data_IF_128087221919
#
_entry.id   IF_128087221919
#
_cell.length_a   1.000
_cell.length_b   1.000
_cell.length_c   1.000
_cell.angle_alpha   90.00
_cell.angle_beta   90.00
_cell.angle_gamma   90.00
#
_symmetry.space_group_name_H-M   'P 1'
#
loop_
_entity.id
_entity.type
_entity.pdbx_description
1 polymer ?
#
# COMPACT_ATOMS: atom_id res chain seq x y z
N UNK A 1 2.01 -2.51 -9.84
CA UNK A 1 1.89 -3.41 -11.29
C UNK A 1 1.86 -4.53 -11.03
N UNK A 2 2.71 -5.21 -9.96
CA UNK A 2 1.91 -6.87 -9.81
C UNK A 2 0.46 -6.86 -9.18
N UNK A 3 -0.17 -6.27 -8.46
CA UNK A 3 -1.25 -6.22 -8.40
C UNK A 3 -2.63 -6.49 -9.35
N UNK A 4 -2.26 -5.08 -10.30
CA UNK A 4 -2.76 -5.07 -11.81
C UNK A 4 -2.12 -6.03 -13.06
N UNK A 5 -1.15 -6.38 -12.57
CA UNK A 5 -0.63 -7.55 -13.85
C UNK A 5 -1.85 -9.12 -13.46
N UNK A 6 -1.93 -9.40 -12.00
CA UNK A 6 -2.80 -10.02 -11.39
C UNK A 6 -4.14 -9.82 -12.18
N UNK A 7 -4.61 -9.06 -11.93
CA UNK A 7 -6.08 -8.63 -11.56
C UNK A 7 -6.62 -7.59 -13.74
N UNK A 8 -6.52 -8.38 -14.44
CA UNK A 8 -7.08 -7.57 -16.00
C UNK A 8 -8.43 -6.86 -15.79
N UNK A 9 -9.55 -7.08 -15.01
CA UNK A 9 -10.46 -6.51 -14.86
C UNK A 9 -10.39 -4.82 -14.23
N UNK A 10 -9.27 -5.35 -13.00
CA UNK A 10 -9.26 -3.92 -12.30
C UNK A 10 -8.73 -2.92 -13.89
N UNK A 11 -7.36 -3.47 -14.41
CA UNK A 11 -6.68 -2.50 -15.49
C UNK A 11 -8.48 -2.21 -16.37
N UNK A 12 -9.01 -3.01 -16.81
CA UNK A 12 -10.29 -2.29 -17.75
C UNK A 12 -11.12 -1.49 -17.34
N UNK A 13 -11.27 -2.11 -15.53
CA UNK A 13 -12.22 -0.66 -14.69
C UNK A 13 -11.53 0.84 -15.02
N UNK A 14 -10.26 0.65 -14.33
CA UNK A 14 -9.02 2.06 -14.43
C UNK A 14 -9.22 2.56 -15.47
N UNK A 15 -9.20 1.57 -16.66
CA UNK A 15 -8.92 2.74 -17.50
C UNK A 15 -10.27 3.37 -18.59
N UNK A 16 -11.16 2.21 -18.18
CA UNK A 16 -12.48 3.12 -18.78
C UNK A 16 -13.49 4.33 -17.52
N UNK A 17 -13.43 4.36 -16.43
CA UNK A 17 -13.42 4.81 -15.32
C UNK A 17 -11.88 5.67 -15.16
N UNK A 18 -10.62 6.44 -15.14
CA UNK A 18 -9.65 7.15 -14.48
C UNK A 18 -10.12 7.52 -13.46
N UNK A 19 -11.52 8.10 -13.04
CA UNK A 19 -11.29 8.84 -11.44
C UNK A 19 -11.24 7.91 -10.36
N UNK A 20 -11.19 6.52 -10.87
CA UNK A 20 -11.21 5.35 -9.85
C UNK A 20 -9.86 5.38 -9.29
N UNK A 21 -8.48 6.24 -10.09
CA UNK A 21 -7.30 5.62 -9.72
C UNK A 21 -7.17 6.60 -8.22
N UNK A 22 -7.21 7.38 -7.97
CA UNK A 22 -6.81 7.69 -6.96
C UNK A 22 -6.99 7.01 -5.56
N UNK A 23 -8.27 6.87 -5.39
CA UNK A 23 -8.83 5.49 -4.72
C UNK A 23 -8.15 3.98 -4.96
N UNK A 24 -7.76 3.88 -6.01
CA UNK A 24 -7.36 2.45 -6.38
C UNK A 24 -5.34 2.44 -5.78
N UNK A 25 -5.14 4.12 -5.92
CA UNK A 25 -3.59 4.16 -5.12
C UNK A 25 -4.03 4.15 -3.38
N UNK A 26 -4.80 4.76 -2.93
CA UNK A 26 -4.99 4.72 -1.63
C UNK A 26 -5.09 3.06 -0.71
N UNK A 27 -6.29 2.35 -1.75
CA UNK A 27 -6.02 1.02 -1.74
C UNK A 27 -4.98 0.14 -1.42
N UNK A 28 -4.06 0.35 -2.58
CA UNK A 28 -2.66 -0.17 -2.72
C UNK A 28 -2.05 0.29 -1.48
N UNK A 29 -1.93 1.21 -1.37
CA UNK A 29 -0.95 2.02 -0.30
C UNK A 29 -1.28 1.17 1.02
N UNK A 30 -2.62 0.80 1.53
CA UNK A 30 -3.09 0.20 2.08
C UNK A 30 -2.79 -0.58 2.11
N UNK A 31 -2.85 -1.82 1.63
CA UNK A 31 -2.94 -3.11 1.35
C UNK A 31 -1.85 -3.80 1.34
N UNK A 32 -0.88 -2.80 0.81
CA UNK A 32 0.68 -3.36 0.33
C UNK A 32 1.64 -2.91 1.14
N UNK A 33 1.54 -1.88 2.19
CA UNK A 33 1.86 -1.11 3.20
C UNK A 33 3.72 -1.02 2.58
N UNK A 34 3.83 -0.10 2.29
CA UNK A 34 5.20 -0.42 1.74
C UNK A 34 6.62 -0.58 2.17
N UNK A 35 6.16 0.33 3.42
CA UNK A 35 7.40 -0.02 4.86
C UNK A 35 6.44 -0.95 6.28
N UNK A 36 7.15 -1.75 6.51
CA UNK A 36 6.42 -3.08 7.48
C UNK A 36 5.96 -2.08 8.70
N UNK A 37 6.50 -1.03 9.00
CA UNK A 37 6.55 -0.02 10.71
C UNK A 37 7.88 0.64 11.06
N UNK A 38 7.66 1.18 11.48
CA UNK A 38 8.75 1.87 12.31
C UNK A 38 8.96 1.23 13.99
N UNK A 39 10.05 1.77 14.40
CA UNK A 39 10.61 1.48 15.91
C UNK A 39 10.17 2.74 16.60
N UNK A 40 9.34 2.50 17.90
CA UNK A 40 9.61 3.79 19.03
C UNK A 40 10.43 3.19 19.83
N UNK A 41 10.84 4.26 21.16
CA UNK A 41 11.83 3.97 22.07
C UNK A 41 10.80 4.38 23.46
N UNK A 42 10.33 4.02 24.25
CA UNK A 42 9.48 4.31 26.26
C UNK A 42 10.58 5.29 26.50
N UNK A 43 9.80 6.34 26.52
CA UNK A 43 10.35 7.18 26.98
C UNK A 43 10.25 7.58 28.86
N UNK A 44 9.07 6.64 29.23
CA UNK A 44 8.87 6.62 30.59
C UNK A 44 8.16 5.00 30.20
N UNK A 45 8.15 4.71 31.74
CA UNK A 45 6.63 3.39 31.77
C UNK A 45 5.64 4.13 31.54
N UNK A 46 5.01 2.73 30.32
CA UNK A 46 3.68 3.37 29.46
C UNK A 46 2.51 1.83 29.53
N UNK A 47 1.42 2.54 30.14
CA UNK A 47 0.60 0.97 29.65
C UNK A 47 -0.44 1.62 28.53
N UNK A 48 0.04 0.39 27.63
CA UNK A 48 -0.98 0.07 26.37
C UNK A 48 -1.47 -0.93 26.46
N UNK A 49 -3.27 -1.05 26.25
CA UNK A 49 -3.85 -2.41 26.19
C UNK A 49 -3.70 -3.16 27.17
N UNK A 50 -3.97 -2.79 28.64
CA UNK A 50 -3.07 -3.49 29.82
C UNK A 50 -2.33 -4.18 29.97
N UNK A 51 -1.11 -3.92 28.81
CA UNK A 51 0.30 -4.19 28.78
C UNK A 51 1.05 -2.73 29.54
N UNK A 52 2.44 -3.18 30.48
CA UNK A 52 3.08 -2.12 31.05
C UNK A 52 4.64 -2.31 30.18
N UNK A 53 4.61 -1.13 29.00
CA UNK A 53 5.90 -0.98 28.53
C UNK A 53 6.78 -0.15 29.51
N UNK A 54 8.35 -0.78 29.88
CA UNK A 54 9.21 -0.32 30.44
C UNK A 54 9.66 1.37 29.65
N UNK A 55 9.98 1.91 30.72
CA UNK A 55 11.19 3.05 30.62
C UNK A 55 12.26 2.44 29.19
N UNK A 56 12.99 2.72 27.91
CA UNK A 56 13.79 2.54 27.06
C UNK A 56 13.12 1.31 26.45
N UNK A 57 12.49 0.86 26.50
CA UNK A 57 12.30 -0.59 25.72
C UNK A 57 11.96 0.04 24.47
N UNK A 58 12.45 -1.02 22.88
CA UNK A 58 11.55 -0.83 21.69
C UNK A 58 10.82 -0.77 21.61
N UNK A 59 9.66 -0.14 21.08
CA UNK A 59 8.00 -0.78 20.40
C UNK A 59 8.48 -0.44 18.98
N UNK A 60 8.26 -1.75 18.33
CA UNK A 60 8.14 -2.02 16.45
C UNK A 60 6.24 -1.39 16.86
N UNK A 61 6.02 -0.41 15.76
CA UNK A 61 4.59 -0.12 15.56
C UNK A 61 4.52 -0.64 14.11
N UNK A 62 3.70 -1.93 13.76
CA UNK A 62 3.80 -2.94 12.64
C UNK A 62 2.56 -1.92 12.11
N UNK A 63 2.70 -1.50 11.24
CA UNK A 63 1.69 -0.68 9.41
C UNK A 63 1.35 -1.58 8.81
N UNK A 64 1.94 -2.43 8.49
CA UNK A 64 1.56 -3.48 7.62
C UNK A 64 0.59 -4.39 7.95
N UNK A 65 0.39 -4.88 9.99
CA UNK A 65 -0.79 -5.30 10.77
C UNK A 65 -1.77 -4.59 10.93
N UNK A 66 -1.51 -3.22 11.21
CA UNK A 66 -2.97 -1.86 11.37
C UNK A 66 -3.32 -1.75 10.52
N UNK A 67 -3.01 -1.78 9.10
CA UNK A 67 -3.46 -1.86 8.03
C UNK A 67 -4.49 -3.31 7.29
N UNK A 68 -4.40 -4.01 8.10
CA UNK A 68 -4.64 -5.21 8.10
C UNK A 68 -6.45 -5.77 9.17
N UNK A 69 -6.27 -4.89 10.33
CA UNK A 69 -6.99 -4.08 11.38
C UNK A 69 -8.44 -4.61 10.88
N UNK A 70 -8.97 -5.88 11.43
CA UNK A 70 -10.31 -6.15 11.16
C UNK A 70 -11.46 -5.52 12.01
N UNK A 71 -11.14 -4.79 13.21
CA UNK A 71 -11.93 -4.07 14.00
C UNK A 71 -11.67 -2.17 13.24
N UNK A 72 -11.15 -2.36 12.05
CA UNK A 72 -10.88 -0.92 11.48
C UNK A 72 -11.43 -1.26 9.95
N UNK A 73 -10.89 -2.29 9.27
CA UNK A 73 -10.96 -2.32 7.84
C UNK A 73 -11.93 -4.31 7.70
N UNK A 74 -13.36 -3.70 7.31
CA UNK A 74 -14.11 -4.71 6.78
C UNK A 74 -13.41 -5.39 5.66
N UNK A 75 -13.40 -7.05 5.78
CA UNK A 75 -12.60 -7.72 4.67
C UNK A 75 -11.36 -7.25 4.34
N UNK A 76 -10.37 -7.88 5.57
CA UNK A 76 -9.14 -6.47 5.45
C UNK A 76 -8.19 -6.61 4.61
N UNK A 77 -8.08 -8.01 4.14
CA UNK A 77 -7.41 -8.55 2.79
C UNK A 77 -8.41 -8.19 1.59
N UNK A 78 -9.00 -7.61 1.03
CA UNK A 78 -9.79 -7.64 -0.12
C UNK A 78 -9.08 -6.37 -0.44
N UNK A 79 -8.87 -6.51 -1.94
CA UNK A 79 -8.79 -5.28 -2.32
C UNK A 79 -9.89 -4.25 -2.83
N UNK A 80 -10.42 -3.30 -1.81
CA UNK A 80 -11.65 -2.44 -2.29
C UNK A 80 -11.57 -1.15 -2.37
N UNK A 81 -12.37 -0.32 -3.26
CA UNK A 81 -12.14 0.64 -3.96
C UNK A 81 -13.15 1.57 -3.08
N UNK A 82 -14.21 0.98 -2.63
CA UNK A 82 -15.28 1.88 -2.06
C UNK A 82 -15.59 1.62 -0.55
N UNK A 83 -14.21 1.85 0.29
CA UNK A 83 -13.77 1.81 1.62
C UNK A 83 -14.57 3.08 2.08
N UNK A 84 -15.37 2.91 3.25
CA UNK A 84 -15.41 4.37 3.60
C UNK A 84 -14.61 5.05 4.67
N UNK A 85 -13.49 4.35 5.13
CA UNK A 85 -12.90 4.99 6.09
C UNK A 85 -11.06 4.86 5.56
N UNK A 86 -10.83 5.27 4.81
CA UNK A 86 -9.41 4.79 4.09
C UNK A 86 -8.28 5.84 4.72
N UNK A 87 -9.31 7.08 5.33
CA UNK A 87 -8.24 8.15 5.87
C UNK A 87 -7.69 7.24 7.00
N UNK A 88 -7.99 6.08 7.56
CA UNK A 88 -7.15 5.70 9.16
C UNK A 88 -6.58 4.66 8.68
N UNK A 89 -6.04 4.58 7.49
CA UNK A 89 -4.48 3.68 6.50
C UNK A 89 -3.61 4.57 7.22
N UNK A 90 -2.58 3.94 7.72
CA UNK A 90 -1.22 4.01 8.22
C UNK A 90 -0.44 4.30 7.66
N UNK A 91 -0.69 3.73 6.38
CA UNK A 91 0.42 3.20 5.30
C UNK A 91 1.57 4.41 5.34
N UNK A 92 1.28 5.41 5.37
CA UNK A 92 2.58 7.18 5.73
C UNK A 92 2.46 7.56 6.85
N UNK A 93 2.21 5.99 7.44
CA UNK A 93 2.34 6.49 9.52
C UNK A 93 1.30 7.85 9.47
N UNK A 94 1.55 8.69 10.98
CA UNK A 94 1.23 9.51 11.70
C UNK A 94 1.59 10.18 12.47
N UNK A 95 0.83 11.72 13.23
CA UNK A 95 1.44 12.41 13.77
C UNK A 95 2.95 13.51 13.41
N UNK A 96 4.01 13.61 14.05
CA UNK A 96 4.87 14.47 13.33
C UNK A 96 5.87 13.93 12.83
N UNK A 97 5.49 12.55 12.50
CA UNK A 97 6.43 11.99 11.93
C UNK A 97 5.82 11.30 10.41
N UNK A 98 4.55 12.18 10.73
CA UNK A 98 3.89 11.79 9.32
C UNK A 98 4.56 12.11 7.93
N UNK A 99 5.06 10.81 7.15
CA UNK A 99 5.45 10.80 5.45
C UNK A 99 5.28 12.22 4.79
N UNK A 100 5.99 13.18 4.93
CA UNK A 100 6.43 14.51 4.39
C UNK A 100 6.27 14.08 2.67
N UNK A 101 6.77 13.51 2.30
CA UNK A 101 6.46 13.33 0.84
C UNK A 101 5.13 12.59 0.34
N UNK A 102 4.25 12.76 1.35
CA UNK A 102 3.01 11.65 1.24
C UNK A 102 2.09 12.29 0.13
N UNK A 103 2.35 13.69 -0.20
CA UNK A 103 1.52 14.20 -1.43
C UNK A 103 2.39 14.14 -2.53
N UNK A 104 3.84 13.91 -2.64
CA UNK A 104 4.42 14.02 -4.46
C UNK A 104 4.31 12.11 -4.57
N UNK A 105 4.44 11.46 -3.17
CA UNK A 105 4.26 9.82 -3.60
C UNK A 105 3.00 9.57 -4.21
N UNK A 106 1.77 9.99 -4.03
CA UNK A 106 0.43 9.76 -4.66
C UNK A 106 0.48 10.40 -5.87
N UNK A 107 0.97 11.83 -6.37
CA UNK A 107 1.05 12.11 -7.17
C UNK A 107 1.84 11.41 -8.27
N UNK A 108 2.97 11.14 -7.97
CA UNK A 108 3.81 10.30 -8.47
C UNK A 108 2.89 8.68 -9.16
N UNK A 109 2.30 8.06 -7.89
CA UNK A 109 1.88 6.84 -8.79
C UNK A 109 0.60 7.33 -9.38
N UNK A 110 0.09 8.35 -9.02
CA UNK A 110 -1.28 8.99 -10.00
C UNK A 110 -0.64 9.07 -11.78
N UNK A 111 0.48 9.62 -11.72
CA UNK A 111 0.80 9.96 -12.80
C UNK A 111 1.47 8.52 -13.44
N UNK A 112 2.30 7.72 -12.85
CA UNK A 112 2.52 6.42 -12.98
C UNK A 112 1.51 5.55 -13.80
N UNK A 113 0.57 4.85 -13.50
CA UNK A 113 -0.57 4.65 -13.20
C UNK A 113 -1.53 4.84 -14.26
N UNK A 114 -2.28 6.12 -14.52
CA UNK A 114 -2.40 6.68 -15.40
C UNK A 114 -1.71 6.26 -17.08
N UNK A 115 -0.30 7.01 -17.22
CA UNK A 115 0.66 6.57 -18.66
C UNK A 115 0.72 5.05 -18.90
N UNK A 116 0.87 4.70 -17.56
CA UNK A 116 0.79 3.09 -17.98
C UNK A 116 -0.17 2.35 -18.82
N UNK A 117 -1.39 2.56 -17.94
CA UNK A 117 -3.26 2.33 -18.79
C UNK A 117 -3.62 3.00 -19.88
N UNK A 118 -2.36 4.05 -20.39
CA UNK A 118 -3.06 4.48 -21.82
C UNK A 118 -2.10 4.02 -22.32
N UNK A 119 -0.65 3.59 -21.96
CA UNK A 119 0.23 3.15 -23.23
C UNK A 119 0.13 1.79 -23.42
N UNK A 120 0.04 0.88 -22.69
CA UNK A 120 -0.63 -0.88 -22.60
C UNK A 120 -1.76 -0.94 -22.80
N UNK A 121 -2.32 -1.62 -23.62
CA UNK A 121 -3.48 -2.20 -23.43
C UNK A 121 -3.78 -2.99 -22.50
N UNK A 122 -2.99 -4.12 -22.36
CA UNK A 122 -2.87 -5.11 -21.14
C UNK A 122 -1.53 -5.49 -20.76
N UNK A 123 -1.22 -5.93 -19.59
CA UNK A 123 -0.06 -6.39 -19.11
C UNK A 123 0.15 -7.10 -18.15
N UNK A 124 0.67 -8.42 -18.43
CA UNK A 124 0.67 -9.49 -17.17
C UNK A 124 1.69 -9.70 -16.43
N UNK A 125 1.76 -10.78 -15.66
CA UNK A 125 3.21 -11.29 -15.69
C UNK A 125 3.91 -12.09 -16.23
N UNK A 126 5.20 -11.91 -16.59
CA UNK A 126 6.08 -12.89 -17.34
C UNK A 126 6.86 -13.82 -16.52
N UNK A 127 6.56 -14.03 -15.37
CA UNK A 127 7.33 -14.36 -14.39
C UNK A 127 7.02 -14.51 -13.24
N UNK A 128 8.16 -14.96 -12.22
CA UNK A 128 7.85 -14.72 -10.62
C UNK A 128 8.29 -13.42 -10.43
N UNK A 129 7.68 -12.67 -9.41
CA UNK A 129 8.18 -11.63 -9.13
C UNK A 129 9.29 -11.72 -7.86
N UNK A 130 10.39 -11.47 -7.84
CA UNK A 130 11.51 -11.58 -6.60
C UNK A 130 11.30 -10.38 -6.28
N UNK A 131 10.50 -10.49 -4.84
CA UNK A 131 10.63 -9.90 -3.61
C UNK A 131 11.52 -8.92 -2.73
N UNK A 132 11.27 -7.54 -2.52
CA UNK A 132 12.46 -7.21 -1.45
C UNK A 132 12.75 -7.96 -0.11
N UNK A 133 13.14 -7.43 0.71
CA UNK A 133 13.75 -7.56 2.28
C UNK A 133 13.29 -7.08 2.84
N UNK A 134 13.48 -7.07 4.53
CA UNK A 134 13.40 -6.30 5.42
C UNK A 134 14.49 -5.09 5.39
N UNK A 135 13.68 -3.83 5.42
CA UNK A 135 12.30 -3.59 6.63
C UNK A 135 11.16 -3.57 5.06
N UNK A 136 11.40 -3.28 3.61
CA UNK A 136 10.29 -3.40 2.92
C UNK A 136 9.75 -4.17 2.49
N UNK A 137 8.31 -3.29 2.31
CA UNK A 137 7.02 -4.74 1.01
C UNK A 137 6.96 -4.44 0.17
N UNK A 138 7.54 -5.67 -0.73
CA UNK A 138 7.35 -5.06 -2.36
C UNK A 138 8.20 -6.18 -3.70
N UNK A 139 7.78 -5.74 -4.74
CA UNK A 139 8.77 -6.34 -5.39
C UNK A 139 10.15 -5.70 -6.20
N UNK A 140 10.72 -6.38 -5.72
CA UNK A 140 12.39 -5.89 -5.96
C UNK A 140 12.81 -5.95 -8.15
N UNK A 141 12.10 -6.77 -8.38
CA UNK A 141 12.10 -7.50 -9.72
C UNK A 141 10.47 -7.74 -9.63
N UNK A 142 10.33 -7.25 -11.42
CA UNK A 142 8.98 -8.09 -11.82
C UNK A 142 8.64 -7.92 -13.30
N UNK A 143 8.83 -9.13 -14.15
CA UNK A 143 8.82 -9.44 -14.84
C UNK A 143 7.86 -9.57 -15.91
N UNK A 144 7.08 -8.24 -16.66
CA UNK A 144 5.72 -7.88 -17.44
C UNK A 144 6.08 -8.22 -18.46
N UNK A 145 5.15 -8.60 -19.16
CA UNK A 145 4.35 -8.96 -20.25
C UNK A 145 3.77 -8.22 -21.17
N UNK A 146 3.97 -6.68 -21.95
CA UNK A 146 2.76 -6.14 -22.60
C UNK A 146 1.82 -6.68 -23.67
N UNK A 147 0.98 -6.62 -23.54
CA UNK A 147 0.19 -7.23 -24.75
C UNK A 147 0.35 -6.04 -25.94
N UNK A 148 0.05 -6.52 -26.97
CA UNK A 148 0.21 -5.23 -28.41
C UNK A 148 -0.89 -5.08 -28.47
N UNK A 149 -0.86 -3.61 -28.59
CA UNK A 149 -2.05 -3.05 -29.09
C UNK A 149 -2.76 -3.94 -30.57
N UNK A 150 -3.88 -3.31 -30.45
CA UNK A 150 -4.53 -4.12 -31.99
C UNK A 150 -4.33 -2.70 -32.81
#
# INVERSE_FOLDING_TARGET
>A
VVHLCRDPGLQCRLRHDPALIPAAIEELLRLYTPYRGFARTAVCDVEIRGTTIPEAEPIAVVYASANRDAEVFDEPDTFRLDRPNMKDSVAFGRGPHACVGAALARLELKVALEEMLAAAPSFSLAGEPVQTRFPEIGALSVPVRFGAGA
#
